data_IF_784114200727
#
_entry.id   IF_784114200727
#
_cell.length_a   1.000
_cell.length_b   1.000
_cell.length_c   1.000
_cell.angle_alpha   90.00
_cell.angle_beta   90.00
_cell.angle_gamma   90.00
#
_symmetry.space_group_name_H-M   'P 1'
#
loop_
_entity.id
_entity.type
_entity.pdbx_description
1 polymer ?
#
# COMPACT_ATOMS: atom_id res chain seq x y z
N UNK A 1 7.14 -10.13 14.32
CA UNK A 1 6.97 -9.40 13.90
C UNK A 1 7.31 -10.13 12.36
N UNK A 2 6.43 -10.95 11.50
CA UNK A 2 6.63 -11.65 9.99
C UNK A 2 6.86 -9.52 9.05
N UNK A 3 7.78 -9.66 8.63
CA UNK A 3 7.94 -8.46 7.14
C UNK A 3 7.57 -9.30 6.76
N UNK A 4 6.85 -8.70 5.49
CA UNK A 4 5.77 -8.99 4.28
C UNK A 4 6.66 -8.18 3.23
N UNK A 5 7.20 -8.93 2.16
CA UNK A 5 7.88 -8.47 0.96
C UNK A 5 6.79 -7.75 0.14
N UNK A 6 7.03 -6.54 0.01
CA UNK A 6 5.84 -5.57 -1.29
C UNK A 6 5.49 -5.74 -2.42
N UNK A 7 6.85 -6.95 -2.91
CA UNK A 7 6.77 -6.83 -4.35
C UNK A 7 5.91 -8.10 -4.22
N UNK A 8 5.98 -9.23 -3.39
CA UNK A 8 5.87 -10.63 -3.72
C UNK A 8 4.43 -11.53 -2.79
N UNK A 9 4.62 -10.99 -1.29
CA UNK A 9 4.23 -11.24 -0.58
C UNK A 9 5.01 -12.17 0.16
N UNK A 10 6.00 -12.50 0.11
CA UNK A 10 6.90 -13.53 0.71
C UNK A 10 7.60 -12.90 2.07
N UNK A 11 7.44 -13.95 2.82
CA UNK A 11 8.23 -13.77 4.46
C UNK A 11 9.62 -13.08 4.32
N UNK A 12 9.96 -11.62 4.89
CA UNK A 12 10.75 -11.08 4.75
C UNK A 12 11.85 -11.63 6.24
N UNK A 13 13.26 -12.10 6.43
CA UNK A 13 14.62 -12.38 7.21
C UNK A 13 14.81 -11.44 6.83
N UNK A 14 15.76 -10.91 8.62
CA UNK A 14 16.15 -10.03 9.30
C UNK A 14 17.61 -10.60 9.32
N UNK A 15 18.80 -10.54 8.28
CA UNK A 15 20.17 -10.90 8.40
C UNK A 15 21.19 -10.15 8.27
N UNK A 16 21.70 -9.99 9.48
CA UNK A 16 23.04 -8.57 9.51
C UNK A 16 22.61 -6.93 9.40
N UNK A 17 21.53 -6.81 9.65
CA UNK A 17 20.59 -5.14 9.32
C UNK A 17 20.03 -5.22 8.29
N UNK A 18 20.15 -6.29 7.21
CA UNK A 18 19.02 -5.89 5.95
C UNK A 18 18.00 -7.36 6.01
N UNK A 19 17.00 -7.00 5.39
CA UNK A 19 15.68 -7.85 5.04
C UNK A 19 15.89 -8.32 3.93
N UNK A 20 16.38 -10.03 3.67
CA UNK A 20 16.13 -10.82 2.76
C UNK A 20 14.81 -11.53 2.73
N UNK A 21 14.18 -11.18 0.86
CA UNK A 21 13.23 -12.06 1.06
C UNK A 21 13.01 -13.60 0.90
N UNK A 22 12.83 -14.91 1.29
CA UNK A 22 12.75 -15.83 1.42
C UNK A 22 12.39 -16.46 0.10
N UNK A 23 11.33 -15.69 -0.50
CA UNK A 23 10.51 -15.82 -2.21
C UNK A 23 11.35 -15.64 -3.03
N UNK A 24 11.44 -13.89 -3.23
CA UNK A 24 12.31 -13.54 -4.65
C UNK A 24 13.59 -13.20 -4.43
N UNK A 25 13.99 -13.23 -3.14
CA UNK A 25 15.62 -13.12 -3.01
C UNK A 25 15.68 -11.62 -2.75
N UNK A 26 15.06 -10.73 -2.57
CA UNK A 26 15.15 -9.62 -2.71
C UNK A 26 15.75 -8.82 -1.20
N UNK A 27 17.13 -7.87 -1.17
CA UNK A 27 17.51 -7.41 -0.01
C UNK A 27 16.83 -6.45 -0.33
N UNK A 28 16.40 -6.00 0.87
CA UNK A 28 15.70 -4.28 1.20
C UNK A 28 16.81 -3.86 3.00
N UNK A 29 17.61 -2.62 2.48
CA UNK A 29 17.95 -1.98 3.56
C UNK A 29 16.79 -1.41 4.92
N UNK A 30 16.97 -0.85 5.79
CA UNK A 30 16.02 -0.93 6.75
C UNK A 30 15.22 0.44 6.04
N UNK A 31 15.60 1.71 5.49
CA UNK A 31 15.46 2.74 5.19
C UNK A 31 14.92 2.89 3.98
N UNK A 32 15.00 1.81 2.89
CA UNK A 32 14.46 1.29 1.60
C UNK A 32 12.97 1.17 2.10
N UNK A 33 13.15 -0.04 2.87
CA UNK A 33 11.97 -0.50 3.27
C UNK A 33 10.61 0.19 4.18
N UNK A 34 11.13 1.29 4.78
CA UNK A 34 10.70 2.17 5.02
C UNK A 34 10.14 3.01 4.14
N UNK A 35 10.65 3.94 2.97
CA UNK A 35 10.14 4.41 2.07
C UNK A 35 9.70 3.75 1.15
N UNK A 36 9.68 2.46 0.89
CA UNK A 36 8.96 2.25 0.04
C UNK A 36 7.23 1.80 0.67
N UNK A 37 7.04 1.41 1.85
CA UNK A 37 6.07 1.30 3.11
C UNK A 37 5.68 2.75 3.01
N UNK A 38 6.02 3.72 3.30
CA UNK A 38 5.56 4.73 3.12
C UNK A 38 4.76 5.67 1.89
N UNK A 39 5.61 5.10 0.83
CA UNK A 39 4.84 5.69 -0.69
C UNK A 39 3.87 4.81 -0.91
N UNK A 40 3.68 3.27 -0.71
CA UNK A 40 2.49 2.15 -0.60
C UNK A 40 1.24 3.10 -0.20
N UNK A 41 1.64 3.77 1.63
CA UNK A 41 0.79 3.84 2.12
C UNK A 41 -0.18 5.27 1.90
N UNK A 42 1.06 5.91 1.04
CA UNK A 42 0.48 7.76 0.76
C UNK A 42 -0.25 8.13 -0.82
N UNK A 43 -0.09 6.51 -1.26
CA UNK A 43 -0.56 6.22 -2.98
C UNK A 43 -2.08 5.67 -2.16
N UNK A 44 -1.89 4.64 -1.49
CA UNK A 44 -3.40 4.17 -1.21
C UNK A 44 -4.10 5.29 -0.59
N UNK A 45 -3.98 5.94 0.15
CA UNK A 45 -4.41 6.88 0.96
C UNK A 45 -5.51 8.09 -0.07
N UNK A 46 -4.39 8.59 -0.87
CA UNK A 46 -5.05 9.16 -2.03
C UNK A 46 -5.95 8.87 -2.60
N UNK A 47 -5.74 6.95 -3.20
CA UNK A 47 -6.70 6.51 -4.15
C UNK A 47 -8.33 6.64 -3.72
N UNK A 48 -8.44 5.92 -2.09
CA UNK A 48 -9.78 5.87 -1.35
C UNK A 48 -10.02 7.22 -0.80
N UNK A 49 -9.44 8.33 -0.55
CA UNK A 49 -10.25 9.70 -0.78
C UNK A 49 -10.51 9.96 -2.38
N UNK A 50 -10.13 9.65 -3.47
CA UNK A 50 -10.93 10.26 -4.77
C UNK A 50 -11.68 8.94 -4.54
N UNK A 51 -11.93 7.94 -4.41
CA UNK A 51 -12.92 7.05 -4.42
C UNK A 51 -14.12 7.41 -3.61
N UNK A 52 -14.02 8.07 -2.37
CA UNK A 52 -15.02 8.39 -1.84
C UNK A 52 -15.85 9.66 -1.93
N UNK A 53 -14.81 10.66 -2.39
CA UNK A 53 -15.57 11.69 -3.25
C UNK A 53 -16.67 11.60 -4.44
N UNK A 54 -16.13 10.33 -5.52
CA UNK A 54 -16.76 10.12 -6.34
C UNK A 54 -17.91 9.19 -6.30
N UNK A 55 -18.50 8.64 -4.98
CA UNK A 55 -19.14 7.43 -4.30
C UNK A 55 -20.50 9.08 -4.08
N UNK A 56 -19.79 9.67 -3.35
CA UNK A 56 -20.69 11.10 -2.62
C UNK A 56 -21.43 11.98 -3.99
N UNK A 57 -20.19 12.27 -4.89
CA UNK A 57 -20.96 13.02 -5.90
C UNK A 57 -21.87 12.70 -6.92
N UNK A 58 -21.46 10.89 -6.93
CA UNK A 58 -22.33 10.09 -7.53
C UNK A 58 -23.79 9.91 -7.21
N UNK A 59 -23.87 10.39 -5.78
CA UNK A 59 -24.84 9.78 -5.18
C UNK A 59 -25.96 10.85 -4.77
N UNK A 60 -25.34 12.34 -4.85
CA UNK A 60 -25.55 13.18 -5.21
C UNK A 60 -26.92 13.35 -6.41
N UNK A 61 -26.01 12.86 -7.17
CA UNK A 61 -26.72 12.85 -8.91
C UNK A 61 -27.51 12.79 -9.23
N UNK A 62 -27.57 10.90 -8.50
CA UNK A 62 -28.70 10.13 -8.84
C UNK A 62 -29.87 10.39 -8.00
N UNK A 63 -29.93 11.07 -6.50
CA UNK A 63 -30.93 12.18 -5.44
C UNK A 63 -31.26 13.33 -6.13
N UNK A 64 -30.82 13.67 -7.39
CA UNK A 64 -31.27 14.26 -8.25
C UNK A 64 -32.04 14.54 -9.98
N UNK A 65 -32.11 13.03 -9.80
CA UNK A 65 -32.42 12.63 -11.01
C UNK A 65 -33.55 12.01 -11.02
N UNK A 66 -34.44 11.63 -9.78
CA UNK A 66 -35.37 10.75 -9.54
C UNK A 66 -36.30 11.36 -8.79
N UNK A 67 -35.98 13.22 -8.99
CA UNK A 67 -37.00 14.10 -8.80
C UNK A 67 -37.51 14.54 -10.20
#
# INVERSE_FOLDING_TARGET
MSYICPECGGDLKLTRGVFICLKCGLIFKKYELKELIDSIKSSITKENDEEKRRKEYLKWWLSRKSD
#
